data_IF_855911782758
#
_entry.id   IF_855911782758
#
_cell.length_a   1.000
_cell.length_b   1.000
_cell.length_c   1.000
_cell.angle_alpha   90.00
_cell.angle_beta   90.00
_cell.angle_gamma   90.00
#
_symmetry.space_group_name_H-M   'P 1'
#
loop_
_entity.id
_entity.type
_entity.pdbx_description
1 polymer ?
#
# COMPACT_ATOMS: atom_id res chain seq x y z
N UNK A 1 2.52 17.54 41.67
CA UNK A 1 1.33 18.05 40.35
C UNK A 1 0.07 18.08 40.67
N UNK A 2 -0.36 19.65 40.28
CA UNK A 2 -1.61 19.88 40.64
C UNK A 2 -2.77 19.40 39.76
N UNK A 3 -4.00 19.26 40.60
CA UNK A 3 -5.14 18.93 39.73
C UNK A 3 -5.19 19.48 38.40
N UNK A 4 -4.35 20.60 37.84
CA UNK A 4 -4.46 21.53 36.84
C UNK A 4 -3.67 20.69 35.72
N UNK A 5 -2.98 20.51 36.41
CA UNK A 5 -1.31 19.99 35.16
C UNK A 5 -1.94 18.43 35.05
N UNK A 6 -2.52 18.14 35.62
CA UNK A 6 -2.92 16.39 34.96
C UNK A 6 -4.27 16.87 34.20
N UNK A 7 -4.59 17.66 34.41
CA UNK A 7 -5.79 17.76 33.72
C UNK A 7 -5.44 18.37 31.89
N UNK A 8 -4.49 19.29 32.00
CA UNK A 8 -3.59 20.13 30.98
C UNK A 8 -2.86 18.74 30.02
N UNK A 9 -2.36 18.02 31.08
CA UNK A 9 -1.12 16.88 30.46
C UNK A 9 -2.29 15.87 29.47
N UNK A 10 -3.48 15.60 30.02
CA UNK A 10 -4.35 15.13 29.69
C UNK A 10 -4.97 15.37 28.55
N UNK A 11 -5.61 16.50 28.14
CA UNK A 11 -5.79 17.48 26.92
C UNK A 11 -4.47 16.95 26.19
N UNK A 12 -3.80 17.36 26.34
CA UNK A 12 -2.67 17.68 25.28
C UNK A 12 -1.95 15.80 24.81
N UNK A 13 -1.83 15.03 25.94
CA UNK A 13 -1.98 13.51 24.96
C UNK A 13 -2.99 12.80 24.32
N UNK A 14 -3.93 13.76 24.74
CA UNK A 14 -5.74 12.84 24.07
C UNK A 14 -5.44 13.82 22.79
N UNK A 15 -5.11 14.86 22.65
CA UNK A 15 -5.20 16.26 20.94
C UNK A 15 -4.04 14.79 20.59
N UNK A 16 -2.58 14.82 21.26
CA UNK A 16 -1.24 14.39 20.21
C UNK A 16 -2.07 12.63 19.76
N UNK A 17 -2.77 12.21 20.36
CA UNK A 17 -3.50 10.32 20.48
C UNK A 17 -4.19 10.99 19.01
N UNK A 18 -4.87 11.66 18.89
CA UNK A 18 -5.91 11.80 17.93
C UNK A 18 -5.22 12.14 16.77
N UNK A 19 -4.48 13.30 17.38
CA UNK A 19 -3.73 13.94 15.74
C UNK A 19 -2.99 11.96 14.92
N UNK A 20 -2.11 11.73 15.76
CA UNK A 20 -1.38 10.36 15.37
C UNK A 20 -2.67 9.19 15.00
N UNK A 21 -3.56 9.10 15.55
CA UNK A 21 -4.56 8.04 14.72
C UNK A 21 -5.15 8.49 13.21
N UNK A 22 -5.43 10.03 13.48
CA UNK A 22 -6.10 10.81 11.88
C UNK A 22 -4.74 10.60 10.93
N UNK A 23 -3.86 10.71 11.28
CA UNK A 23 -2.29 10.49 10.46
C UNK A 23 -2.59 9.05 9.85
N UNK A 24 -2.50 7.98 10.81
CA UNK A 24 -2.66 6.53 10.65
C UNK A 24 -3.72 6.34 9.60
N UNK A 25 -5.15 6.31 9.76
CA UNK A 25 -6.52 6.61 9.16
C UNK A 25 -5.87 7.11 7.92
N UNK A 26 -5.47 8.60 7.59
CA UNK A 26 -5.38 8.87 6.22
C UNK A 26 -4.24 7.60 5.72
N UNK A 27 -3.17 7.33 6.03
CA UNK A 27 -2.11 6.27 5.98
C UNK A 27 -2.48 4.97 5.32
N UNK A 28 -3.54 4.70 5.93
CA UNK A 28 -4.03 2.69 5.83
C UNK A 28 -5.13 3.02 4.26
N UNK A 29 -5.75 4.43 4.53
CA UNK A 29 -6.64 4.26 3.33
C UNK A 29 -6.06 4.97 2.45
N UNK A 30 -5.19 5.86 2.47
CA UNK A 30 -4.30 6.33 0.77
C UNK A 30 -4.23 5.24 -0.08
N UNK A 31 -4.74 5.51 -1.07
CA UNK A 31 -4.10 5.45 -2.11
C UNK A 31 -3.29 6.12 -3.21
N UNK A 32 -2.04 5.52 -3.29
CA UNK A 32 -0.77 5.52 -4.04
C UNK A 32 -0.75 5.79 -5.46
N UNK A 33 -0.86 6.18 -6.16
CA UNK A 33 -1.22 6.54 -7.71
C UNK A 33 0.06 5.05 -8.34
N UNK A 34 -0.17 4.44 -9.14
CA UNK A 34 1.13 3.63 -10.17
C UNK A 34 1.01 4.20 -11.57
N UNK A 35 2.25 3.81 -11.95
CA UNK A 35 2.63 3.71 -13.50
C UNK A 35 2.55 1.94 -13.52
N UNK A 36 3.54 1.28 -12.99
CA UNK A 36 3.65 0.01 -13.32
C UNK A 36 4.24 -0.62 -12.07
N UNK A 37 4.22 -2.32 -11.68
CA UNK A 37 5.30 -2.82 -10.73
C UNK A 37 5.67 -4.07 -11.60
N UNK A 38 6.94 -4.43 -11.15
CA UNK A 38 7.23 -5.49 -11.38
C UNK A 38 7.11 -6.42 -9.75
N UNK A 39 6.96 -7.90 -10.44
CA UNK A 39 6.95 -9.03 -9.42
C UNK A 39 7.70 -10.02 -9.56
N UNK A 40 7.51 -10.80 -9.38
CA UNK A 40 8.64 -12.49 -9.25
C UNK A 40 6.79 -13.25 -9.19
N UNK A 41 7.81 -14.52 -9.96
CA UNK A 41 6.97 -15.50 -10.46
C UNK A 41 5.80 -16.26 -9.35
N UNK A 42 6.05 -15.85 -8.43
CA UNK A 42 4.95 -16.47 -7.43
C UNK A 42 3.69 -15.53 -7.51
N UNK A 43 3.91 -13.73 -7.17
CA UNK A 43 3.20 -12.91 -7.17
C UNK A 43 2.69 -13.13 -8.68
N UNK A 44 3.35 -13.59 -9.63
CA UNK A 44 2.51 -13.59 -11.06
C UNK A 44 1.54 -14.50 -11.03
N UNK A 45 1.64 -15.79 -10.28
CA UNK A 45 0.75 -16.58 -10.07
C UNK A 45 -0.57 -16.00 -9.67
N UNK A 46 -0.04 -15.14 -8.47
CA UNK A 46 -1.24 -15.02 -7.71
C UNK A 46 -2.57 -14.38 -8.39
N UNK A 47 -1.84 -13.13 -9.54
CA UNK A 47 -2.51 -12.13 -10.32
C UNK A 47 -2.81 -12.90 -11.42
N UNK A 48 -2.51 -13.69 -11.95
CA UNK A 48 -3.33 -14.48 -12.71
C UNK A 48 -4.08 -15.22 -12.63
N UNK A 49 -4.03 -15.81 -11.33
CA UNK A 49 -5.66 -16.55 -10.69
C UNK A 49 -6.46 -15.70 -10.33
N UNK A 50 -6.48 -14.37 -10.07
CA UNK A 50 -7.26 -13.44 -10.00
C UNK A 50 -7.42 -13.05 -11.40
N UNK A 51 -7.53 -12.81 -12.48
CA UNK A 51 -7.80 -12.89 -13.79
C UNK A 51 -7.07 -11.81 -14.12
N UNK A 52 -5.90 -11.40 -13.45
CA UNK A 52 -5.06 -10.13 -14.07
C UNK A 52 -3.98 -10.49 -15.10
N UNK A 53 -4.00 -9.78 -16.41
CA UNK A 53 -2.91 -9.82 -17.13
C UNK A 53 -1.93 -9.05 -16.69
N UNK A 54 -0.63 -10.11 -16.88
CA UNK A 54 0.45 -10.08 -16.28
C UNK A 54 1.57 -10.75 -17.44
N UNK A 55 2.13 -9.32 -17.81
CA UNK A 55 3.15 -9.27 -19.01
C UNK A 55 4.78 -10.22 -18.39
N UNK A 56 5.57 -10.52 -19.25
CA UNK A 56 7.11 -10.42 -18.66
C UNK A 56 7.70 -9.25 -18.98
N UNK A 57 8.28 -8.48 -17.66
CA UNK A 57 9.26 -7.46 -17.83
C UNK A 57 10.00 -7.23 -18.93
N UNK A 58 10.20 -6.86 -19.77
CA UNK A 58 11.01 -6.81 -20.91
C UNK A 58 12.54 -6.50 -20.92
N UNK A 59 12.85 -5.75 -19.28
CA UNK A 59 14.04 -4.79 -19.21
C UNK A 59 14.65 -5.95 -17.41
N UNK A 60 13.43 -6.60 -16.80
CA UNK A 60 14.26 -7.38 -15.45
C UNK A 60 14.04 -8.51 -16.27
N UNK A 61 14.88 -9.92 -16.84
CA UNK A 61 14.49 -11.54 -16.63
C UNK A 61 13.92 -12.27 -15.44
N UNK A 62 13.19 -12.68 -15.69
CA UNK A 62 12.14 -13.49 -14.80
C UNK A 62 11.46 -13.10 -13.69
N UNK A 63 11.54 -11.39 -14.09
CA UNK A 63 10.42 -10.61 -13.36
C UNK A 63 9.06 -10.00 -13.90
N UNK A 64 7.61 -10.22 -13.86
CA UNK A 64 7.14 -9.93 -14.69
C UNK A 64 6.17 -8.11 -14.23
N UNK A 65 6.04 -7.82 -15.00
CA UNK A 65 5.64 -6.06 -15.22
C UNK A 65 3.79 -6.50 -15.10
N UNK A 66 3.18 -5.83 -14.57
CA UNK A 66 1.86 -5.05 -14.08
C UNK A 66 1.32 -3.96 -14.09
N UNK A 67 0.52 -3.47 -14.47
CA UNK A 67 -0.14 -2.16 -14.39
C UNK A 67 -1.28 -1.91 -13.72
N UNK A 68 -1.33 -1.68 -12.33
CA UNK A 68 -2.04 -0.96 -11.79
C UNK A 68 -2.89 0.47 -11.65
N UNK A 69 -3.79 0.65 -10.99
CA UNK A 69 -4.08 2.02 -11.04
C UNK A 69 -3.14 2.29 -9.87
N UNK A 70 -3.74 1.67 -8.83
CA UNK A 70 -2.99 2.46 -7.44
C UNK A 70 -2.97 1.13 -6.71
N UNK A 71 -2.00 1.35 -5.32
CA UNK A 71 -2.27 0.23 -4.56
C UNK A 71 -2.38 1.01 -2.88
N UNK A 72 -3.16 0.34 -1.98
CA UNK A 72 -3.07 1.18 -0.58
C UNK A 72 -1.56 1.32 0.03
N UNK A 73 -1.45 2.33 1.02
CA UNK A 73 -0.06 2.89 1.21
C UNK A 73 1.12 2.03 2.12
N UNK A 74 2.28 2.31 2.11
CA UNK A 74 3.36 1.55 2.03
C UNK A 74 3.87 0.48 3.74
N UNK A 75 2.57 0.31 4.25
CA UNK A 75 2.88 0.18 5.75
C UNK A 75 2.51 -1.16 6.02
N UNK A 76 1.81 -1.73 5.41
CA UNK A 76 1.03 -3.33 5.05
C UNK A 76 2.16 -4.57 4.57
N UNK A 77 2.39 -5.79 5.38
CA UNK A 77 3.02 -6.84 5.21
C UNK A 77 2.18 -7.54 3.43
N UNK A 78 0.38 -6.81 2.90
CA UNK A 78 0.06 -6.88 1.96
C UNK A 78 -0.60 -5.66 1.24
N UNK A 79 0.26 -5.82 -0.10
CA UNK A 79 -0.18 -4.68 -0.68
C UNK A 79 -1.56 -5.23 -1.48
N UNK A 80 -2.39 -4.09 -1.40
CA UNK A 80 -3.95 -4.06 -2.49
C UNK A 80 -3.68 -3.18 -3.41
N UNK A 81 -3.62 -3.71 -4.58
CA UNK A 81 -3.49 -3.72 -5.86
C UNK A 81 -4.82 -3.10 -6.59
N UNK A 82 -5.12 -2.10 -7.35
CA UNK A 82 -6.34 -1.67 -7.77
C UNK A 82 -6.15 -1.18 -8.98
N UNK A 83 -6.84 -2.24 -9.82
CA UNK A 83 -7.07 -2.44 -11.34
C UNK A 83 -7.75 -1.13 -12.06
N UNK A 84 -7.92 -1.13 -13.05
CA UNK A 84 -8.92 -0.16 -14.11
C UNK A 84 -10.46 -1.43 -14.52
N UNK A 85 -10.01 -2.06 -14.17
CA UNK A 85 -10.87 -3.45 -14.69
C UNK A 85 -11.85 -3.06 -13.17
N UNK A 86 -11.46 -2.42 -12.23
CA UNK A 86 -12.60 -2.39 -10.99
C UNK A 86 -11.98 -3.46 -9.84
N UNK A 87 -11.38 -4.40 -10.50
CA UNK A 87 -10.41 -5.41 -9.18
C UNK A 87 -9.69 -5.26 -8.32
N UNK A 88 -10.09 -5.38 -7.45
CA UNK A 88 -8.68 -5.88 -5.91
C UNK A 88 -8.12 -7.03 -6.09
N UNK A 89 -6.47 -6.55 -5.80
CA UNK A 89 -5.99 -7.93 -6.10
C UNK A 89 -4.90 -7.77 -4.56
N UNK A 90 -4.93 -8.52 -3.59
CA UNK A 90 -4.28 -8.30 -2.40
C UNK A 90 -2.74 -9.62 -2.74
N UNK A 91 -1.73 -9.00 -2.78
CA UNK A 91 -0.38 -9.30 -3.37
C UNK A 91 0.64 -8.95 -1.64
N UNK A 92 1.45 -10.50 -1.25
CA UNK A 92 1.93 -10.22 -0.37
C UNK A 92 3.22 -9.64 -1.11
N UNK A 93 3.67 -8.25 -0.06
CA UNK A 93 4.79 -7.41 -0.15
C UNK A 93 6.01 -7.64 -0.75
N UNK A 94 6.37 -8.96 -0.01
CA UNK A 94 7.57 -9.82 -0.61
C UNK A 94 7.78 -10.22 -2.56
N UNK A 95 6.74 -10.61 -2.79
CA UNK A 95 6.58 -10.90 -4.28
C UNK A 95 6.51 -9.54 -4.80
N UNK A 96 6.76 -7.94 -4.51
CA UNK A 96 6.77 -7.34 -5.35
C UNK A 96 8.33 -6.77 -5.51
N UNK A 97 8.95 -6.41 -6.37
CA UNK A 97 10.51 -6.64 -6.75
C UNK A 97 10.71 -4.90 -6.75
N UNK A 98 9.99 -4.28 -7.48
CA UNK A 98 10.19 -2.64 -8.22
C UNK A 98 8.49 -2.57 -7.82
N UNK A 99 8.22 -1.00 -7.12
CA UNK A 99 7.28 0.22 -7.67
C UNK A 99 7.93 0.70 -8.11
N UNK A 100 6.72 1.28 -9.13
CA UNK A 100 7.09 2.54 -9.77
C UNK A 100 5.76 3.26 -10.07
N UNK A 101 6.04 4.64 -8.94
CA UNK A 101 5.08 5.40 -8.65
C UNK A 101 4.41 6.26 -10.41
N UNK A 102 3.52 7.01 -9.65
CA UNK A 102 3.02 8.09 -11.32
C UNK A 102 3.21 9.39 -9.93
N UNK A 103 3.61 10.76 -10.55
CA UNK A 103 3.85 11.61 -10.07
C UNK A 103 3.19 12.95 -11.06
#
# INVERSE_FOLDING_TARGET
MDRVDRWVAGILAGGVALILLGILLVALFARVPLSHLEINAQGAQILRQAGVLVQAAPDWPGAYRVKPLASNAAFSSIATLYFSSGKSVRLPRHDVLLWVYRG
#
